data_IF_475051277910
#
_entry.id   IF_475051277910
#
_cell.length_a   1.000
_cell.length_b   1.000
_cell.length_c   1.000
_cell.angle_alpha   90.00
_cell.angle_beta   90.00
_cell.angle_gamma   90.00
#
_symmetry.space_group_name_H-M   'P 1'
#
loop_
_entity.id
_entity.type
_entity.pdbx_description
1 polymer ?
#
# COMPACT_ATOMS: atom_id res chain seq x y z
N UNK A 1 3.81 -4.67 -22.11
CA UNK A 1 4.09 -3.50 -20.61
C UNK A 1 2.78 -4.25 -19.88
N UNK A 2 3.35 -5.21 -18.67
CA UNK A 2 2.17 -4.91 -17.21
C UNK A 2 2.26 -3.70 -16.42
N UNK A 3 1.30 -3.41 -16.07
CA UNK A 3 0.95 -2.41 -15.15
C UNK A 3 -0.50 -2.67 -14.06
N UNK A 4 0.64 -3.12 -12.43
CA UNK A 4 -0.33 -3.69 -12.08
C UNK A 4 -1.11 -2.53 -11.09
N UNK A 5 -2.20 -2.51 -10.25
CA UNK A 5 -2.27 -1.88 -9.19
C UNK A 5 -2.73 0.05 -9.88
N UNK A 6 -2.94 0.23 -11.01
CA UNK A 6 -3.44 1.37 -11.36
C UNK A 6 -3.57 1.40 -13.29
N UNK A 7 -4.38 2.77 -13.76
CA UNK A 7 -4.03 2.62 -15.00
C UNK A 7 -5.44 2.19 -15.46
N UNK A 8 -6.41 1.53 -14.67
CA UNK A 8 -8.20 0.90 -15.70
C UNK A 8 -8.47 2.22 -16.26
N UNK A 9 -8.42 3.69 -16.08
CA UNK A 9 -8.81 4.69 -16.53
C UNK A 9 -7.99 5.53 -17.43
N UNK A 10 -7.19 5.22 -17.59
CA UNK A 10 -5.61 5.90 -18.36
C UNK A 10 -5.61 5.92 -19.68
N UNK A 11 -7.11 6.25 -20.62
CA UNK A 11 -7.15 5.41 -21.96
C UNK A 11 -6.36 6.60 -23.02
N UNK A 12 -6.00 7.46 -22.76
CA UNK A 12 -4.83 8.81 -23.20
C UNK A 12 -3.30 7.91 -23.73
N UNK A 13 -2.69 7.40 -22.18
CA UNK A 13 -1.79 6.25 -22.48
C UNK A 13 -1.91 5.13 -22.72
N UNK A 14 -3.03 4.51 -22.55
CA UNK A 14 -3.41 3.18 -23.51
C UNK A 14 -3.31 3.56 -24.81
N UNK A 15 -3.48 4.72 -25.56
CA UNK A 15 -3.40 5.08 -26.90
C UNK A 15 -1.81 5.37 -27.37
N UNK A 16 -1.22 6.25 -26.45
CA UNK A 16 0.06 6.07 -26.95
C UNK A 16 0.88 5.03 -26.74
N UNK A 17 0.32 4.03 -25.89
CA UNK A 17 1.58 3.07 -25.97
C UNK A 17 0.95 2.04 -27.58
N UNK A 18 -0.29 2.26 -27.53
CA UNK A 18 -1.08 1.06 -28.61
C UNK A 18 -0.22 1.74 -30.25
N UNK A 19 0.09 4.06 -30.32
CA UNK A 19 0.59 3.67 -31.34
C UNK A 19 2.39 3.50 -31.59
N UNK A 20 2.94 2.45 -30.52
CA UNK A 20 4.51 2.66 -29.66
C UNK A 20 4.45 1.16 -30.72
N UNK A 21 3.29 0.48 -30.64
CA UNK A 21 3.04 -1.00 -30.51
C UNK A 21 3.28 -1.93 -29.64
N UNK A 22 3.05 -1.13 -28.11
CA UNK A 22 3.43 -1.67 -26.58
C UNK A 22 2.09 -1.96 -26.32
N UNK A 23 1.80 -3.91 -26.10
CA UNK A 23 0.77 -4.42 -26.02
C UNK A 23 0.83 -4.11 -24.11
N UNK A 24 -0.09 -3.58 -23.59
CA UNK A 24 -0.21 -3.47 -22.58
C UNK A 24 -1.28 -4.33 -21.44
N UNK A 25 -0.98 -4.79 -20.58
CA UNK A 25 -1.92 -5.43 -19.90
C UNK A 25 -2.18 -4.99 -18.34
N UNK A 26 -3.66 -4.36 -17.89
CA UNK A 26 -3.81 -3.81 -16.51
C UNK A 26 -4.49 -5.19 -15.89
N UNK A 27 -3.83 -5.10 -14.69
CA UNK A 27 -4.18 -5.68 -13.26
C UNK A 27 -4.95 -4.70 -12.39
N UNK A 28 -5.58 -4.98 -11.94
CA UNK A 28 -6.21 -3.03 -11.19
C UNK A 28 -7.34 -3.76 -10.37
N UNK A 29 -7.30 -2.53 -9.80
CA UNK A 29 -8.92 -2.79 -8.59
C UNK A 29 -9.73 -1.40 -8.32
N UNK A 30 -9.12 -0.51 -8.57
CA UNK A 30 -9.66 1.05 -8.66
C UNK A 30 -11.37 1.26 -9.47
N UNK A 31 -11.76 1.97 -9.22
CA UNK A 31 -13.02 2.48 -9.60
C UNK A 31 -12.92 2.76 -10.96
N UNK A 32 -13.69 2.22 -11.79
CA UNK A 32 -13.60 2.52 -13.09
C UNK A 32 -14.49 3.87 -13.41
N UNK A 33 -13.91 4.89 -13.64
CA UNK A 33 -14.80 6.11 -13.29
C UNK A 33 -15.06 7.06 -15.16
N UNK A 34 -14.36 5.96 -16.02
CA UNK A 34 -14.83 6.04 -17.61
C UNK A 34 -15.13 5.08 -18.46
N UNK A 35 -15.86 5.33 -19.21
CA UNK A 35 -15.90 3.93 -20.23
C UNK A 35 -14.52 3.45 -20.83
N UNK A 36 -14.57 2.47 -20.75
CA UNK A 36 -13.09 1.71 -21.28
C UNK A 36 -13.34 0.48 -22.33
N UNK A 37 -14.43 0.53 -22.64
CA UNK A 37 -15.41 -0.23 -24.28
C UNK A 37 -14.48 0.92 -25.42
N UNK A 38 -13.41 -0.48 -25.76
CA UNK A 38 -12.70 -0.08 -27.25
C UNK A 38 -11.95 0.19 -26.77
N UNK A 39 -10.99 0.52 -25.88
CA UNK A 39 -9.57 0.60 -25.04
C UNK A 39 -8.53 -0.31 -25.82
N UNK A 40 -7.00 -0.41 -26.37
CA UNK A 40 -6.85 -0.79 -26.83
C UNK A 40 -5.62 -2.18 -25.69
N UNK A 41 -5.76 -1.04 -24.78
CA UNK A 41 -4.92 -2.12 -23.40
C UNK A 41 -6.09 -3.43 -23.37
N UNK A 42 -5.88 -4.55 -23.00
CA UNK A 42 -6.02 -5.68 -21.68
C UNK A 42 -6.25 -5.07 -20.21
N UNK A 43 -7.70 -4.77 -20.05
CA UNK A 43 -7.95 -4.31 -18.66
C UNK A 43 -8.41 -5.57 -18.07
N UNK A 44 -8.10 -5.98 -16.88
CA UNK A 44 -8.74 -6.83 -15.91
C UNK A 44 -8.44 -6.44 -14.93
N UNK A 45 -9.94 -5.93 -14.32
CA UNK A 45 -10.34 -5.24 -12.96
C UNK A 45 -11.13 -5.82 -12.62
N UNK A 46 -11.77 -5.94 -11.04
CA UNK A 46 -13.13 -6.68 -10.47
C UNK A 46 -13.94 -5.58 -10.55
N UNK A 47 -13.79 -3.76 -10.39
CA UNK A 47 -14.61 -3.34 -10.37
C UNK A 47 -15.44 -3.04 -11.81
N UNK A 48 -15.87 -3.65 -12.88
CA UNK A 48 -15.53 -4.11 -14.51
C UNK A 48 -17.45 -4.54 -13.95
N UNK A 49 -18.20 -4.81 -13.18
CA UNK A 49 -19.15 -5.30 -12.74
C UNK A 49 -19.58 -6.79 -13.05
N UNK A 50 -18.26 -7.36 -14.20
CA UNK A 50 -18.33 -8.39 -14.40
C UNK A 50 -17.98 -9.99 -13.27
N UNK A 51 -17.01 -9.41 -12.13
CA UNK A 51 -16.52 -9.86 -11.23
C UNK A 51 -17.37 -9.81 -10.14
N UNK A 52 -17.61 -11.09 -9.49
CA UNK A 52 -18.40 -11.04 -8.21
C UNK A 52 -17.83 -10.51 -6.98
N UNK A 53 -16.45 -10.31 -6.77
CA UNK A 53 -16.16 -9.51 -5.92
C UNK A 53 -15.29 -8.06 -6.15
N UNK A 54 -16.06 -7.42 -5.61
CA UNK A 54 -15.56 -5.65 -6.08
C UNK A 54 -14.67 -4.95 -4.81
N UNK A 55 -14.05 -5.92 -3.85
CA UNK A 55 -13.56 -5.80 -3.02
C UNK A 55 -11.89 -6.68 -3.04
N UNK A 56 -12.10 -6.81 -4.23
CA UNK A 56 -10.15 -7.65 -3.83
C UNK A 56 -9.62 -7.04 -4.01
N UNK A 57 -7.92 -6.38 -3.77
CA UNK A 57 -7.32 -5.47 -4.22
C UNK A 57 -6.23 -6.34 -5.05
N UNK A 58 -5.24 -5.54 -6.01
CA UNK A 58 -4.27 -5.60 -7.01
C UNK A 58 -3.60 -6.88 -6.76
N UNK A 59 -3.26 -6.90 -5.85
CA UNK A 59 -2.88 -8.75 -5.36
C UNK A 59 -3.50 -9.69 -5.40
N UNK A 60 -4.92 -9.60 -5.30
CA UNK A 60 -5.78 -10.33 -5.34
C UNK A 60 -5.99 -10.24 -6.65
N UNK A 61 -6.17 -9.29 -7.32
CA UNK A 61 -6.70 -9.50 -9.23
C UNK A 61 -5.44 -10.43 -9.99
N UNK A 62 -3.83 -10.06 -9.73
CA UNK A 62 -2.92 -10.71 -9.87
C UNK A 62 -2.92 -12.06 -9.83
N UNK A 63 -2.75 -12.64 -8.35
CA UNK A 63 -3.41 -14.14 -7.71
C UNK A 63 -3.87 -14.59 -8.67
N UNK A 64 -5.53 -14.16 -9.12
CA UNK A 64 -6.35 -14.77 -9.73
C UNK A 64 -6.41 -14.37 -11.37
N UNK A 65 -5.69 -13.73 -11.97
CA UNK A 65 -4.43 -13.49 -13.27
C UNK A 65 -4.13 -14.83 -13.29
N UNK A 66 -2.76 -15.01 -12.64
CA UNK A 66 -1.63 -16.05 -12.39
C UNK A 66 -2.05 -16.94 -12.10
N UNK A 67 -3.31 -17.37 -11.25
CA UNK A 67 -3.70 -19.01 -11.18
C UNK A 67 -4.74 -19.62 -12.11
N UNK A 68 -5.12 -18.68 -13.24
CA UNK A 68 -5.64 -19.17 -14.40
C UNK A 68 -4.75 -18.91 -15.44
N UNK A 69 -3.69 -18.30 -15.46
CA UNK A 69 -2.41 -18.53 -16.80
C UNK A 69 -1.68 -19.88 -16.41
N UNK A 70 -1.66 -20.29 -14.51
CA UNK A 70 -0.88 -21.48 -14.37
C UNK A 70 -1.77 -22.93 -15.30
N UNK A 71 -2.86 -22.58 -14.87
CA UNK A 71 -4.07 -24.08 -15.11
C UNK A 71 -3.91 -23.71 -16.95
N UNK A 72 -3.88 -22.83 -17.59
CA UNK A 72 -3.94 -22.69 -18.94
C UNK A 72 -2.76 -23.06 -19.58
N UNK A 73 -1.43 -22.92 -19.51
CA UNK A 73 -0.72 -22.53 -19.64
C UNK A 73 0.68 -23.57 -19.35
N UNK A 74 0.89 -23.19 -18.30
CA UNK A 74 1.88 -24.42 -17.26
C UNK A 74 2.36 -25.31 -17.91
N UNK A 75 1.15 -26.24 -17.95
CA UNK A 75 1.43 -27.66 -18.46
C UNK A 75 1.75 -28.03 -19.67
N UNK A 76 1.18 -27.01 -20.74
CA UNK A 76 1.74 -26.88 -21.98
C UNK A 76 3.55 -26.68 -21.64
N UNK A 77 3.53 -25.68 -21.08
CA UNK A 77 5.30 -25.17 -21.34
C UNK A 77 5.95 -25.84 -20.24
N UNK A 78 5.54 -27.22 -20.11
CA UNK A 78 6.47 -28.10 -18.73
C UNK A 78 7.13 -27.19 -17.60
N UNK A 79 5.78 -26.38 -16.74
CA UNK A 79 5.82 -25.98 -15.63
C UNK A 79 5.27 -25.97 -14.78
N UNK A 80 5.43 -26.40 -13.13
CA UNK A 80 4.71 -26.46 -12.17
C UNK A 80 4.33 -25.42 -12.13
N UNK A 81 2.75 -25.46 -11.65
CA UNK A 81 2.32 -24.26 -10.60
C UNK A 81 2.67 -23.58 -9.21
N UNK A 82 3.12 -22.56 -8.91
CA UNK A 82 3.66 -22.44 -7.65
C UNK A 82 3.33 -21.06 -7.46
N UNK A 83 1.97 -20.82 -7.93
CA UNK A 83 1.11 -19.13 -7.11
C UNK A 83 0.68 -19.37 -5.90
N UNK A 84 0.75 -20.41 -5.60
CA UNK A 84 0.21 -20.38 -3.94
C UNK A 84 1.23 -20.44 -3.23
N UNK A 85 2.50 -20.26 -3.49
CA UNK A 85 3.70 -19.85 -2.78
C UNK A 85 3.98 -18.62 -2.25
N UNK A 86 3.31 -18.01 -2.80
CA UNK A 86 2.93 -16.22 -2.58
C UNK A 86 1.69 -15.34 -2.09
N UNK A 87 1.14 -16.72 -1.40
CA UNK A 87 0.17 -16.30 -0.49
C UNK A 87 0.05 -15.25 0.62
N UNK A 88 1.37 -15.22 0.86
CA UNK A 88 1.99 -14.52 2.18
C UNK A 88 1.86 -13.37 2.19
N UNK A 89 2.73 -13.08 0.63
CA UNK A 89 2.33 -11.56 0.04
C UNK A 89 1.19 -11.46 -0.11
N UNK A 90 0.52 -12.12 -0.81
CA UNK A 90 -0.84 -11.78 -1.30
C UNK A 90 -1.61 -11.36 -0.01
N UNK A 91 -1.50 -12.02 0.55
CA UNK A 91 -2.52 -11.49 2.27
C UNK A 91 -2.06 -10.26 2.95
N UNK A 92 -0.30 -10.16 2.75
CA UNK A 92 -0.11 -8.78 2.93
C UNK A 92 -0.29 -7.32 2.31
N UNK A 93 -0.30 -7.77 0.73
CA UNK A 93 -1.17 -6.83 0.20
C UNK A 93 -2.16 -6.57 0.63
N UNK A 94 -3.28 -7.34 0.48
CA UNK A 94 -5.09 -7.33 0.88
C UNK A 94 -5.49 -6.69 2.34
N UNK A 95 -3.92 -6.95 3.26
CA UNK A 95 -4.39 -6.23 4.31
C UNK A 95 -4.01 -4.94 5.01
N UNK A 96 -2.80 -4.73 3.63
CA UNK A 96 -2.09 -3.51 3.86
C UNK A 96 -2.88 -2.77 3.48
N UNK A 97 -3.67 -3.06 1.76
CA UNK A 97 -4.86 -2.04 1.07
C UNK A 97 -6.22 -2.13 1.86
N UNK A 98 -6.18 -2.58 3.19
CA UNK A 98 -7.54 -2.37 3.81
C UNK A 98 -8.84 -2.82 3.54
N UNK A 99 -8.96 -4.10 2.43
CA UNK A 99 -9.68 -4.42 1.91
C UNK A 99 -10.52 -5.47 2.67
N UNK A 100 -12.02 -5.21 2.26
CA UNK A 100 -13.29 -5.87 2.74
C UNK A 100 -13.17 -6.99 3.43
N UNK A 101 -12.78 -7.42 4.33
CA UNK A 101 -12.91 -9.35 4.73
C UNK A 101 -14.07 -9.60 5.19
N UNK A 102 -15.25 -9.20 5.14
CA UNK A 102 -16.43 -9.71 5.48
C UNK A 102 -16.73 -10.47 3.89
N UNK A 103 -16.17 -9.92 2.83
CA UNK A 103 -16.25 -11.27 1.63
C UNK A 103 -15.54 -12.46 1.62
N UNK A 104 -16.07 -13.17 1.18
CA UNK A 104 -15.70 -14.47 1.87
C UNK A 104 -14.27 -14.73 1.00
N UNK A 105 -14.03 -14.59 -0.20
CA UNK A 105 -13.02 -14.69 -1.22
C UNK A 105 -11.88 -13.99 -0.42
N UNK A 106 -12.32 -12.86 -0.46
CA UNK A 106 -11.00 -12.06 0.66
C UNK A 106 -10.22 -12.50 1.35
N UNK A 107 -11.47 -12.99 2.13
CA UNK A 107 -11.23 -13.06 3.95
C UNK A 107 -10.08 -14.70 3.77
N UNK A 108 -10.74 -15.53 2.43
CA UNK A 108 -10.09 -16.83 1.84
C UNK A 108 -8.73 -16.72 2.17
N UNK A 109 -8.23 -15.71 1.18
CA UNK A 109 -7.38 -15.61 0.61
C UNK A 109 -6.12 -14.79 1.90
N UNK A 110 -6.69 -13.76 2.42
CA UNK A 110 -6.00 -13.91 3.93
C UNK A 110 -5.64 -14.77 4.79
N UNK A 111 -7.03 -15.62 4.96
CA UNK A 111 -6.61 -17.01 5.99
C UNK A 111 -5.50 -17.59 5.60
N UNK A 112 -5.15 -18.45 4.02
CA UNK A 112 -4.70 -18.85 3.34
C UNK A 112 -3.70 -18.60 3.61
N UNK A 113 -3.21 -17.30 3.02
CA UNK A 113 -1.51 -16.66 3.29
C UNK A 113 -0.88 -16.78 4.85
N UNK A 114 -1.81 -16.67 5.57
CA UNK A 114 -1.45 -17.03 7.39
C UNK A 114 -1.27 -18.07 7.81
N UNK A 115 -1.86 -19.16 7.36
CA UNK A 115 -1.14 -20.53 7.58
C UNK A 115 0.26 -21.34 7.29
N UNK A 116 0.72 -20.26 5.92
CA UNK A 116 1.88 -20.46 5.57
C UNK A 116 3.33 -19.15 6.02
N UNK A 117 2.16 -18.09 6.80
CA UNK A 117 3.16 -16.90 7.10
C UNK A 117 4.52 -16.53 6.99
N UNK A 118 5.06 -15.50 6.36
CA UNK A 118 6.87 -15.86 6.74
C UNK A 118 7.82 -17.54 6.67
N UNK A 119 6.73 -18.54 6.08
CA UNK A 119 7.75 -19.76 6.21
C UNK A 119 8.44 -19.51 5.24
N UNK A 120 8.38 -19.41 3.93
CA UNK A 120 9.18 -19.26 2.96
C UNK A 120 9.62 -18.15 2.12
N UNK A 121 9.55 -16.90 3.44
CA UNK A 121 9.27 -15.58 2.67
C UNK A 121 10.51 -14.86 3.63
N UNK A 122 11.95 -14.82 3.49
CA UNK A 122 13.14 -14.44 4.45
C UNK A 122 12.55 -12.89 4.87
N UNK A 123 11.97 -12.23 4.06
CA UNK A 123 11.88 -10.93 4.55
C UNK A 123 10.91 -10.73 5.82
N UNK A 124 9.19 -11.72 5.37
CA UNK A 124 8.06 -11.51 6.02
C UNK A 124 9.01 -12.16 7.14
N UNK A 125 9.15 -13.28 7.29
CA UNK A 125 10.00 -13.71 8.83
C UNK A 125 10.84 -12.40 9.26
N UNK A 126 11.36 -11.99 8.64
CA UNK A 126 12.65 -11.42 9.38
C UNK A 126 11.31 -9.99 10.46
N UNK A 127 10.51 -9.55 9.12
CA UNK A 127 9.35 -8.45 10.18
C UNK A 127 8.39 -9.00 11.13
N UNK A 128 8.21 -10.48 10.71
CA UNK A 128 7.18 -11.13 11.95
C UNK A 128 8.37 -11.30 13.03
N UNK A 129 9.52 -11.81 13.45
CA UNK A 129 10.89 -11.87 14.07
C UNK A 129 10.99 -10.48 15.24
N UNK A 130 10.63 -9.41 14.12
CA UNK A 130 11.18 -7.99 14.70
C UNK A 130 9.28 -7.70 15.35
N UNK A 131 8.40 -7.88 14.92
CA UNK A 131 6.89 -8.11 15.30
C UNK A 131 7.01 -8.29 17.17
N UNK A 132 7.11 -9.60 17.22
CA UNK A 132 7.71 -10.52 17.97
C UNK A 132 8.31 -10.32 19.02
N UNK A 133 9.70 -9.50 18.86
CA UNK A 133 10.01 -8.60 20.10
C UNK A 133 9.58 -7.36 20.93
N UNK A 134 8.49 -7.04 20.21
CA UNK A 134 7.41 -5.76 20.43
C UNK A 134 6.21 -6.11 21.48
N UNK A 135 5.80 -7.93 21.09
CA UNK A 135 4.74 -8.26 21.37
C UNK A 135 5.16 -9.29 21.34
N UNK A 136 4.42 -9.99 22.31
CA UNK A 136 3.79 -11.21 22.54
C UNK A 136 3.12 -12.14 21.20
N UNK A 137 3.83 -11.77 20.09
CA UNK A 137 2.87 -12.88 18.81
C UNK A 137 3.71 -13.59 18.63
N UNK A 138 2.78 -14.74 19.14
CA UNK A 138 3.18 -16.33 18.70
C UNK A 138 2.86 -16.95 17.14
N UNK A 139 1.97 -16.11 16.86
CA UNK A 139 1.49 -16.36 15.15
C UNK A 139 0.96 -15.39 14.86
N UNK A 140 1.14 -15.28 13.37
CA UNK A 140 1.13 -14.41 12.61
C UNK A 140 -0.36 -13.93 12.14
N UNK A 141 -1.21 -12.92 12.41
CA UNK A 141 -2.64 -12.50 12.48
C UNK A 141 -2.98 -11.04 11.91
N UNK A 142 -4.23 -10.85 11.46
CA UNK A 142 -4.34 -10.09 10.62
C UNK A 142 -3.95 -8.25 11.28
N UNK A 143 -4.03 -8.48 12.49
CA UNK A 143 -3.45 -7.11 13.07
C UNK A 143 -1.86 -7.00 13.01
N UNK A 144 -1.13 -8.23 13.21
CA UNK A 144 0.32 -8.21 12.99
C UNK A 144 0.61 -7.60 11.49
N UNK A 145 -0.03 -8.39 10.42
CA UNK A 145 -0.07 -8.08 9.58
C UNK A 145 -0.29 -5.99 9.24
N UNK A 146 -1.24 -5.82 9.57
CA UNK A 146 -1.62 -4.57 9.36
C UNK A 146 -1.27 -3.54 9.94
N UNK A 147 -0.71 -3.56 11.36
CA UNK A 147 0.23 -3.12 12.43
C UNK A 147 1.40 -3.22 12.15
N UNK A 148 2.31 -4.27 12.16
CA UNK A 148 3.55 -4.32 12.27
C UNK A 148 4.40 -4.69 10.79
N UNK A 149 4.13 -5.29 10.04
CA UNK A 149 4.19 -5.76 9.20
C UNK A 149 4.35 -4.92 7.67
N UNK A 150 2.94 -4.65 7.43
CA UNK A 150 2.60 -3.29 6.60
C UNK A 150 3.36 -2.10 6.27
N UNK A 151 3.04 -1.69 7.61
CA UNK A 151 3.62 -0.21 8.14
C UNK A 151 5.14 0.37 7.10
N UNK A 152 6.10 -0.50 7.92
CA UNK A 152 7.21 -0.80 7.01
C UNK A 152 7.81 -0.94 6.00
N UNK A 153 7.26 -1.36 5.01
CA UNK A 153 6.92 -1.64 3.84
C UNK A 153 6.52 -0.34 3.01
N UNK A 154 5.29 0.11 3.68
CA UNK A 154 4.30 0.78 2.91
C UNK A 154 5.53 2.55 2.80
N UNK A 155 6.44 2.70 4.48
CA UNK A 155 7.30 3.67 4.29
C UNK A 155 8.41 3.23 3.21
N UNK A 156 8.74 2.52 3.23
CA UNK A 156 9.51 2.47 1.56
C UNK A 156 9.22 2.68 0.59
N UNK A 157 7.82 2.32 0.32
CA UNK A 157 6.74 2.81 -1.35
C UNK A 157 6.99 4.16 -0.87
N UNK A 158 6.72 4.50 0.06
CA UNK A 158 6.58 6.35 -0.04
C UNK A 158 7.20 7.14 0.23
N UNK A 159 8.55 6.47 0.97
CA UNK A 159 9.61 7.57 1.32
C UNK A 159 11.02 7.20 0.94
N UNK A 160 10.83 5.83 0.00
CA UNK A 160 12.58 5.18 -0.01
C UNK A 160 12.40 5.59 -1.11
N UNK A 161 14.27 5.60 -1.74
CA UNK A 161 14.39 6.23 -2.84
C UNK A 161 14.27 4.96 -4.05
N UNK A 162 14.45 5.42 -4.91
CA UNK A 162 14.70 4.09 -5.98
C UNK A 162 15.36 2.69 -5.62
N UNK A 163 16.52 2.87 -4.68
CA UNK A 163 17.22 1.61 -5.04
C UNK A 163 16.31 1.02 -3.51
N UNK A 164 15.66 1.57 -2.40
CA UNK A 164 15.01 1.16 -1.25
C UNK A 164 14.44 0.35 -1.77
N UNK A 165 13.57 0.99 -2.68
CA UNK A 165 12.12 0.07 -3.39
C UNK A 165 12.86 -1.29 -4.14
N UNK A 166 13.64 -1.33 -5.20
CA UNK A 166 13.96 -1.90 -6.04
C UNK A 166 14.71 -3.15 -4.59
N UNK A 167 15.27 -2.95 -3.72
CA UNK A 167 15.79 -3.66 -2.77
C UNK A 167 15.00 -4.62 -1.69
N UNK A 168 13.83 -3.63 -1.45
CA UNK A 168 12.80 -4.12 -1.02
C UNK A 168 12.04 -5.21 -2.06
N UNK A 169 11.92 -5.59 -3.31
CA UNK A 169 11.51 -6.14 -4.29
C UNK A 169 12.08 -7.42 -4.18
N UNK A 170 13.25 -7.47 -4.51
CA UNK A 170 14.67 -8.68 -4.13
C UNK A 170 14.55 -9.16 -2.71
N UNK A 171 14.18 -8.64 -1.48
CA UNK A 171 13.75 -9.29 -0.60
C UNK A 171 12.77 -9.67 -0.35
N UNK A 172 11.51 -9.30 -1.46
CA UNK A 172 10.01 -10.23 -0.90
C UNK A 172 9.96 -11.29 -1.94
N UNK A 173 10.76 -10.93 -3.05
CA UNK A 173 11.39 -12.17 -4.14
C UNK A 173 12.45 -13.50 -3.40
N UNK A 174 12.74 -13.27 -2.23
CA UNK A 174 13.82 -14.23 -1.41
C UNK A 174 14.99 -13.97 -2.41
N UNK A 175 15.64 -12.94 -2.96
CA UNK A 175 16.47 -12.63 -3.90
C UNK A 175 17.48 -13.00 -2.85
N UNK A 176 19.15 -13.96 -2.82
CA UNK A 176 20.18 -13.96 -1.96
C UNK A 176 20.93 -13.20 -2.27
N UNK A 177 21.34 -12.45 -1.75
CA UNK A 177 22.51 -11.31 -1.78
C UNK A 177 22.88 -10.69 0.14
N UNK A 178 24.24 -10.43 0.14
CA UNK A 178 25.02 -10.19 1.12
C UNK A 178 25.22 -8.14 0.83
N UNK A 179 24.66 -8.01 1.26
CA UNK A 179 25.28 -6.56 2.04
C UNK A 179 26.33 -5.91 3.23
N UNK A 180 26.53 -4.62 2.65
CA UNK A 180 27.71 -4.71 3.65
C UNK A 180 27.02 -3.03 4.00
N UNK A 181 27.15 -2.55 5.60
CA UNK A 181 26.55 -1.34 5.88
C UNK A 181 27.50 -0.91 6.90
N UNK A 182 28.12 0.63 7.02
CA UNK A 182 28.47 1.24 8.29
C UNK A 182 27.95 2.01 9.19
N UNK A 183 27.35 1.38 10.76
CA UNK A 183 26.83 2.18 11.83
C UNK A 183 26.81 3.18 11.66
N UNK A 184 25.93 3.80 11.95
CA UNK A 184 25.90 5.62 11.99
C UNK A 184 26.30 5.55 13.58
N UNK A 185 26.29 4.89 14.34
CA UNK A 185 26.92 4.87 15.79
C UNK A 185 27.49 3.73 16.34
N UNK A 186 28.39 4.21 17.54
CA UNK A 186 28.90 3.02 17.92
C UNK A 186 27.87 2.29 18.73
N UNK A 187 28.18 0.99 19.11
CA UNK A 187 27.76 0.40 19.84
C UNK A 187 29.03 -0.40 21.22
N UNK A 188 28.16 -1.14 22.40
CA UNK A 188 29.05 -1.95 23.20
C UNK A 188 29.61 -3.71 21.93
N UNK A 189 28.60 -3.51 20.90
CA UNK A 189 29.32 -4.75 20.30
C UNK A 189 30.11 -4.78 19.01
N UNK A 190 29.98 -2.98 18.86
CA UNK A 190 30.68 -2.78 17.39
C UNK A 190 31.23 -1.28 18.08
N UNK A 191 32.29 -0.66 18.64
CA UNK A 191 32.66 0.31 19.39
C UNK A 191 33.10 1.17 18.08
N UNK A 192 34.02 0.53 17.20
CA UNK A 192 34.89 0.93 16.19
C UNK A 192 33.85 1.32 14.66
N UNK A 193 32.90 1.27 14.59
CA UNK A 193 31.88 1.13 13.43
C UNK A 193 32.12 0.62 12.35
N UNK A 194 32.92 -1.02 12.65
CA UNK A 194 33.27 -1.50 11.60
C UNK A 194 32.35 -2.07 10.82
N UNK A 195 32.24 -2.34 9.46
CA UNK A 195 31.67 -2.14 8.46
C UNK A 195 31.23 -3.79 9.15
N UNK A 196 29.72 -4.02 8.63
CA UNK A 196 28.99 -4.69 9.12
C UNK A 196 28.19 -6.00 7.85
N UNK A 197 28.35 -7.05 7.97
CA UNK A 197 27.97 -7.96 6.92
C UNK A 197 26.79 -8.66 7.15
N UNK A 198 25.92 -8.28 5.96
CA UNK A 198 24.21 -8.32 6.88
C UNK A 198 23.42 -9.08 5.40
N UNK A 199 22.49 -10.02 5.41
CA UNK A 199 21.75 -10.47 4.53
C UNK A 199 20.60 -9.26 4.00
N UNK A 200 20.44 -9.32 2.74
CA UNK A 200 19.71 -8.36 2.16
C UNK A 200 18.08 -7.77 2.94
N UNK A 201 17.80 -9.16 3.25
CA UNK A 201 16.38 -8.85 4.11
C UNK A 201 16.89 -8.23 5.37
N UNK A 202 17.79 -8.73 6.00
CA UNK A 202 17.93 -7.52 7.46
C UNK A 202 18.21 -6.14 6.61
N UNK A 203 18.83 -6.03 5.70
CA UNK A 203 19.51 -4.70 5.08
C UNK A 203 18.10 -3.92 4.83
N UNK A 204 17.35 -4.98 4.64
CA UNK A 204 16.50 -3.79 3.81
C UNK A 204 15.29 -3.65 5.18
N UNK A 205 15.18 -4.74 6.37
CA UNK A 205 14.25 -4.60 7.22
C UNK A 205 14.96 -3.17 8.19
N UNK A 206 16.09 -3.43 8.30
CA UNK A 206 16.96 -1.66 9.23
C UNK A 206 16.70 -0.46 8.02
N UNK A 207 16.69 -0.62 7.19
CA UNK A 207 16.53 0.61 6.63
C UNK A 207 14.59 0.81 6.36
N UNK A 208 14.02 -0.01 6.44
CA UNK A 208 12.36 -0.36 6.39
C UNK A 208 12.09 0.58 7.68
N UNK A 209 12.90 0.23 8.91
CA UNK A 209 12.76 0.76 10.37
C UNK A 209 13.01 2.09 10.35
N UNK A 210 14.35 2.75 9.61
CA UNK A 210 14.87 4.44 9.66
C UNK A 210 13.82 4.96 8.82
N UNK A 211 13.71 4.86 7.86
CA UNK A 211 12.72 5.15 7.44
C UNK A 211 11.40 5.33 7.67
N UNK A 212 10.80 4.38 8.25
CA UNK A 212 9.25 4.82 9.15
C UNK A 212 9.81 5.27 10.26
N UNK A 213 10.33 5.58 11.03
CA UNK A 213 10.84 5.96 12.47
C UNK A 213 11.20 7.54 11.96
N UNK A 214 11.55 7.80 10.67
CA UNK A 214 11.39 9.57 10.02
C UNK A 214 10.48 10.03 9.56
N UNK A 215 9.65 8.84 8.92
CA UNK A 215 7.86 9.56 8.72
C UNK A 215 7.27 9.91 9.85
N UNK A 216 7.11 8.36 10.83
CA UNK A 216 6.32 9.07 12.22
C UNK A 216 6.80 9.84 12.72
N UNK A 217 7.74 10.65 13.05
CA UNK A 217 8.63 12.08 13.47
C UNK A 217 8.23 12.78 12.88
N UNK A 218 8.42 12.76 11.60
CA UNK A 218 7.95 14.13 10.34
C UNK A 218 6.11 14.27 10.61
N UNK A 219 5.73 13.64 10.38
CA UNK A 219 3.82 12.79 10.52
C UNK A 219 3.40 13.49 11.86
N UNK A 220 4.69 13.23 12.95
CA UNK A 220 4.42 13.75 14.22
C UNK A 220 4.12 15.91 14.11
N UNK A 221 5.39 15.84 13.42
CA UNK A 221 5.62 17.41 13.65
C UNK A 221 4.80 18.27 12.80
N UNK A 222 3.77 17.68 11.52
CA UNK A 222 2.97 17.84 10.40
C UNK A 222 1.44 17.99 11.42
N UNK A 223 1.15 17.12 12.03
CA UNK A 223 0.29 16.89 12.44
C UNK A 223 -0.21 17.92 13.56
N UNK A 224 0.76 18.50 14.52
CA UNK A 224 0.73 19.18 15.48
C UNK A 224 0.95 20.76 15.05
N UNK A 225 1.22 20.79 14.02
CA UNK A 225 1.16 21.96 12.77
C UNK A 225 -0.53 22.30 12.17
N UNK A 226 -1.10 21.31 11.58
CA UNK A 226 -2.10 21.21 10.98
C UNK A 226 -3.54 21.58 12.43
N UNK A 227 -2.95 20.51 13.38
CA UNK A 227 -3.88 20.98 14.60
C UNK A 227 -4.06 22.04 15.36
N UNK A 228 -2.97 23.32 15.05
CA UNK A 228 -2.47 24.71 15.37
C UNK A 228 -3.39 25.68 14.69
N UNK A 229 -3.90 25.07 13.46
CA UNK A 229 -4.24 25.85 11.91
C UNK A 229 -5.87 25.44 12.24
N UNK A 230 -6.50 24.22 12.50
CA UNK A 230 -7.48 23.77 12.56
C UNK A 230 -8.36 24.70 14.02
N UNK A 231 -7.62 24.85 14.89
CA UNK A 231 -7.59 25.57 16.24
C UNK A 231 -7.89 26.73 15.85
N UNK A 232 -6.74 27.52 15.56
CA UNK A 232 -6.72 28.90 14.98
C UNK A 232 -7.92 29.70 14.23
N UNK A 233 -8.28 28.86 13.17
CA UNK A 233 -9.71 28.92 11.80
C UNK A 233 -10.47 28.12 12.24
N UNK A 234 -11.06 27.80 13.75
CA UNK A 234 -12.16 27.70 14.37
C UNK A 234 -13.10 26.55 13.71
N UNK A 235 -11.80 25.68 12.76
CA UNK A 235 -12.62 24.38 12.05
C UNK A 235 -13.41 23.42 12.62
N UNK A 236 -13.12 23.51 14.28
CA UNK A 236 -14.05 22.18 14.71
C UNK A 236 -15.56 23.04 15.34
N UNK A 237 -15.81 23.32 15.06
CA UNK A 237 -17.53 23.81 14.63
C UNK A 237 -17.78 23.15 13.45
N UNK A 238 -17.10 22.75 12.41
CA UNK A 238 -17.50 22.68 11.18
C UNK A 238 -17.53 20.99 11.38
N UNK A 239 -19.11 20.52 10.19
CA UNK A 239 -19.23 19.25 10.81
C UNK A 239 -17.88 18.02 9.78
N UNK A 240 -17.24 18.69 8.99
CA UNK A 240 -15.95 17.90 8.22
C UNK A 240 -14.77 18.92 8.34
N UNK A 241 -13.81 18.40 8.56
CA UNK A 241 -12.56 19.54 8.53
C UNK A 241 -12.06 19.32 7.19
N UNK A 242 -11.66 20.06 6.53
CA UNK A 242 -10.69 21.02 5.54
C UNK A 242 -10.26 21.88 5.47
N UNK A 243 -8.80 20.83 5.74
CA UNK A 243 -7.69 21.67 5.89
C UNK A 243 -6.72 22.15 5.16
N UNK A 244 -6.48 23.04 4.29
CA UNK A 244 -5.46 23.27 3.79
C UNK A 244 -4.27 23.70 4.15
N UNK A 245 -3.45 22.53 4.03
CA UNK A 245 -1.83 22.31 4.25
C UNK A 245 -1.24 22.66 2.93
N UNK A 246 -1.58 23.67 2.12
CA UNK A 246 -0.11 23.61 1.22
C UNK A 246 1.31 24.40 1.95
N UNK A 247 2.06 23.43 1.30
CA UNK A 247 3.28 24.66 2.18
C UNK A 247 3.74 24.21 3.75
N UNK A 248 2.76 22.99 4.30
CA UNK A 248 2.81 22.41 5.82
C UNK A 248 3.35 21.19 5.93
N UNK A 249 2.76 20.08 4.92
CA UNK A 249 2.91 18.68 4.82
C UNK A 249 3.83 18.56 3.68
N UNK A 250 4.22 16.94 3.63
CA UNK A 250 4.47 16.59 2.82
C UNK A 250 3.43 15.88 1.81
N UNK A 251 3.70 15.70 0.54
CA UNK A 251 2.37 15.11 -0.64
C UNK A 251 2.42 13.71 0.14
N UNK A 252 3.42 13.24 0.40
CA UNK A 252 3.28 11.88 0.78
C UNK A 252 2.48 10.89 2.40
N UNK A 253 2.37 12.54 2.68
CA UNK A 253 1.85 12.04 4.50
C UNK A 253 0.37 12.83 4.52
N UNK A 254 -0.06 13.31 3.13
CA UNK A 254 -1.97 13.76 3.76
C UNK A 254 -2.47 12.68 3.99
N UNK A 255 -2.73 11.52 4.02
CA UNK A 255 -3.35 10.46 3.79
C UNK A 255 -3.21 9.66 5.57
N UNK A 256 -1.61 9.74 5.73
CA UNK A 256 -1.54 9.27 7.12
C UNK A 256 -1.50 10.59 8.33
N UNK A 257 -2.02 11.81 7.97
CA UNK A 257 -2.53 13.17 8.52
C UNK A 257 -3.70 12.91 8.85
N UNK A 258 -4.63 12.96 7.64
CA UNK A 258 -5.66 12.61 7.50
C UNK A 258 -6.50 12.01 8.44
N UNK A 259 -5.69 10.62 8.37
CA UNK A 259 -6.63 9.14 9.14
C UNK A 259 -6.49 9.60 10.98
N UNK A 260 -4.89 10.34 11.41
CA UNK A 260 -5.00 10.35 12.56
C UNK A 260 -6.20 11.53 13.17
N UNK A 261 -6.24 12.90 12.28
CA UNK A 261 -7.03 13.94 12.20
C UNK A 261 -8.67 12.77 12.83
N UNK A 262 -8.58 11.94 11.58
CA UNK A 262 -10.15 11.33 11.95
C UNK A 262 -10.24 10.55 13.06
N UNK A 263 -9.24 10.09 13.94
CA UNK A 263 -8.76 9.41 15.11
C UNK A 263 -9.35 10.01 16.02
N UNK A 264 -8.67 11.21 15.94
CA UNK A 264 -9.07 11.94 17.23
C UNK A 264 -10.30 13.04 17.12
N UNK A 265 -10.23 13.07 15.96
CA UNK A 265 -11.49 14.80 16.06
C UNK A 265 -13.00 13.73 15.72
N UNK A 266 -13.16 12.51 15.12
CA UNK A 266 -14.07 12.20 15.04
C UNK A 266 -14.95 12.09 13.67
N UNK A 267 -14.53 13.29 12.86
CA UNK A 267 -15.20 14.04 11.63
C UNK A 267 -14.71 13.42 10.40
N UNK A 268 -15.04 13.20 9.33
CA UNK A 268 -14.82 13.11 8.22
C UNK A 268 -12.87 14.58 7.83
N UNK A 269 -12.30 13.72 7.42
CA UNK A 269 -10.92 15.08 7.64
C UNK A 269 -10.61 15.06 5.50
N UNK A 270 -10.54 16.17 5.11
CA UNK A 270 -10.09 16.41 3.54
C UNK A 270 -8.79 17.46 3.94
N UNK A 271 -7.77 16.91 3.93
CA UNK A 271 -6.24 17.62 3.49
C UNK A 271 -6.40 18.21 2.05
N UNK A 272 -5.86 19.29 1.72
CA UNK A 272 -5.77 19.95 0.42
C UNK A 272 -4.16 20.88 0.77
N UNK A 273 -4.19 20.46 -0.89
CA UNK A 273 -2.36 21.39 -0.78
C UNK A 273 -2.65 21.68 -2.45
N UNK A 274 -1.68 22.27 -3.09
CA UNK A 274 -1.82 22.96 -4.51
C UNK A 274 -1.52 21.71 -5.39
N UNK A 275 -0.79 20.16 -4.58
CA UNK A 275 -0.56 19.35 -5.50
C UNK A 275 -1.39 18.22 -5.48
N UNK A 276 -2.75 18.25 -4.87
CA UNK A 276 -3.81 17.36 -4.92
C UNK A 276 -4.22 17.58 -3.37
N UNK A 277 -4.70 16.41 -2.90
CA UNK A 277 -5.62 16.23 -1.24
C UNK A 277 -5.60 14.61 -1.09
N UNK A 278 -5.73 14.76 0.59
CA UNK A 278 -6.23 13.06 1.10
C UNK A 278 -7.28 13.38 1.63
N UNK A 279 -8.60 12.54 1.32
CA UNK A 279 -9.45 12.61 2.55
C UNK A 279 -9.72 11.24 2.90
N UNK A 280 -10.12 11.47 4.07
CA UNK A 280 -10.77 10.41 4.48
C UNK A 280 -11.81 10.21 5.67
N UNK A 281 -12.49 9.36 5.72
CA UNK A 281 -13.93 9.60 6.24
C UNK A 281 -14.12 8.47 7.86
N UNK A 282 -14.76 9.27 8.33
CA UNK A 282 -15.35 8.73 9.69
C UNK A 282 -16.77 7.98 9.66
N UNK A 283 -16.54 6.82 10.35
CA UNK A 283 -17.24 5.59 9.64
C UNK A 283 -18.47 5.75 10.55
N UNK A 284 -18.69 6.54 11.88
CA UNK A 284 -19.93 6.55 12.14
C UNK A 284 -20.45 7.93 11.24
N UNK A 285 -20.31 8.75 10.57
CA UNK A 285 -20.67 10.02 10.18
C UNK A 285 -21.78 9.71 8.46
N UNK A 286 -22.52 10.23 8.59
CA UNK A 286 -23.43 10.33 7.21
C UNK A 286 -23.09 9.88 6.11
N UNK A 287 -21.80 9.63 5.61
CA UNK A 287 -21.46 9.94 4.41
C UNK A 287 -21.34 8.65 3.88
N UNK A 288 -22.02 8.16 2.92
CA UNK A 288 -21.65 6.75 2.50
C UNK A 288 -20.14 6.46 1.72
N UNK A 289 -19.99 7.53 0.37
CA UNK A 289 -18.68 7.21 -0.13
C UNK A 289 -18.23 8.46 -0.13
N UNK A 290 -17.20 8.94 0.19
CA UNK A 290 -16.53 10.00 0.30
C UNK A 290 -16.00 10.77 -1.46
N UNK A 291 -15.32 10.03 -1.55
CA UNK A 291 -15.45 10.58 -3.65
C UNK A 291 -16.80 10.87 -4.28
N UNK A 292 -18.02 10.16 -4.17
CA UNK A 292 -18.88 10.60 -4.36
C UNK A 292 -19.56 11.89 -3.85
N UNK A 293 -19.61 12.04 -2.51
CA UNK A 293 -19.86 13.46 -1.73
C UNK A 293 -18.94 14.50 -2.50
N UNK A 294 -17.75 14.47 -2.66
CA UNK A 294 -16.84 15.52 -3.16
C UNK A 294 -17.33 15.68 -4.57
N UNK A 295 -17.39 14.98 -5.62
CA UNK A 295 -17.61 15.02 -6.92
C UNK A 295 -19.10 15.36 -7.11
N UNK A 296 -20.23 15.54 -5.83
CA UNK A 296 -21.20 16.34 -5.90
C UNK A 296 -21.14 17.56 -5.77
N UNK A 297 -19.75 18.48 -5.58
CA UNK A 297 -19.62 19.90 -5.29
C UNK A 297 -19.05 20.26 -6.60
N UNK A 298 -19.85 21.56 -7.04
CA UNK A 298 -19.22 22.14 -7.80
C UNK A 298 -17.61 23.06 -7.81
N UNK A 299 -17.23 22.71 -6.69
CA UNK A 299 -16.15 23.42 -5.78
C UNK A 299 -14.75 22.48 -6.25
N UNK A 300 -15.50 21.48 -6.56
CA UNK A 300 -13.96 20.20 -6.50
C UNK A 300 -14.28 19.82 -8.03
N UNK A 301 -12.70 20.16 -8.83
CA UNK A 301 -12.37 19.58 -10.24
C UNK A 301 -12.38 18.84 -10.51
N UNK A 302 -11.97 17.65 -9.14
CA UNK A 302 -11.15 16.58 -9.24
C UNK A 302 -10.85 15.79 -8.51
N UNK A 303 -11.45 14.75 -8.35
CA UNK A 303 -11.38 13.36 -7.01
C UNK A 303 -11.32 11.92 -7.79
N UNK A 304 -10.59 11.33 -6.82
CA UNK A 304 -10.23 9.70 -7.24
C UNK A 304 -10.01 9.27 -5.97
N UNK A 305 -9.53 8.04 -6.10
CA UNK A 305 -9.31 7.13 -4.99
C UNK A 305 -7.61 7.65 -4.96
#
# INVERSE_FOLDING_TARGET
MIAPDSSSSDLEWHKVLDEKEIDLLILDHHEIDRDIEGTPACVINNQDGSYPNPTLSAPGVVYKFLGKFEQRYFKELGLEPNINEYLDIIATGIVADSCDLRNEETRYLVLKGLETYGKDNLLLQALLEEASKRKDVTEPTIDTIGWDVAPPINAIFRQGGLEDRYDLFKALTNHVETRVHIPSRKTKDNPDKSPIEESLQANVLRRAKTIKGQQDRTVKKELEVLEGLILSNNLLDDKVLIVDADGYIERGHSGLVAGKLVSKYKKPVQILSSEGGSGRNYDKFPINNLNDWLSSSELITCSGE
#
